data_IF_144535113689
#
_entry.id   IF_144535113689
#
_cell.length_a   1.000
_cell.length_b   1.000
_cell.length_c   1.000
_cell.angle_alpha   90.00
_cell.angle_beta   90.00
_cell.angle_gamma   90.00
#
_symmetry.space_group_name_H-M   'P 1'
#
loop_
_entity.id
_entity.type
_entity.pdbx_description
1 polymer ?
#
# COMPACT_ATOMS: atom_id res chain seq x y z
N UNK A 1 3.45 -14.92 17.45
CA UNK A 1 4.31 -14.80 16.60
C UNK A 1 4.05 -13.83 15.42
N UNK A 2 4.52 -12.86 15.09
CA UNK A 2 3.96 -11.95 13.78
C UNK A 2 4.15 -12.19 12.36
N UNK A 3 3.52 -12.63 11.54
CA UNK A 3 3.69 -13.46 10.18
C UNK A 3 3.75 -11.58 9.52
N UNK A 4 4.34 -11.90 8.16
CA UNK A 4 4.37 -10.79 7.78
C UNK A 4 4.08 -10.96 6.31
N UNK A 5 3.35 -10.84 5.74
CA UNK A 5 2.74 -11.16 4.20
C UNK A 5 2.90 -9.89 3.18
N UNK A 6 3.82 -10.22 2.34
CA UNK A 6 4.51 -9.07 1.03
C UNK A 6 2.96 -9.42 0.23
N UNK A 7 2.70 -8.03 -0.24
CA UNK A 7 1.69 -8.14 -1.22
C UNK A 7 2.24 -6.91 -2.13
N UNK A 8 2.20 -7.25 -3.53
CA UNK A 8 2.24 -6.09 -4.77
C UNK A 8 1.61 -5.70 -5.40
N UNK A 9 1.41 -4.48 -5.51
CA UNK A 9 0.36 -3.62 -6.10
C UNK A 9 1.21 -2.70 -7.62
N UNK A 10 0.75 -2.95 -8.76
CA UNK A 10 1.48 -1.93 -9.54
C UNK A 10 0.47 -0.98 -9.95
N UNK A 11 0.73 0.52 -9.76
CA UNK A 11 -0.30 1.77 -9.56
C UNK A 11 0.63 2.58 -10.50
N UNK A 12 -0.69 3.77 -10.63
CA UNK A 12 -0.06 4.82 -10.90
C UNK A 12 -0.71 6.04 -10.56
N UNK A 13 -1.08 7.68 -11.08
CA UNK A 13 -1.82 8.12 -10.17
C UNK A 13 -3.33 8.30 -10.69
N UNK A 14 -3.66 7.33 -11.82
CA UNK A 14 -5.12 6.95 -12.59
C UNK A 14 -5.67 6.02 -11.86
N UNK A 15 -4.50 5.15 -10.57
CA UNK A 15 -5.06 3.96 -9.88
C UNK A 15 -5.23 4.41 -8.50
N UNK A 16 -4.99 5.75 -8.13
CA UNK A 16 -4.97 5.73 -6.41
C UNK A 16 -6.29 5.46 -6.12
N UNK A 17 -7.40 5.77 -6.79
CA UNK A 17 -8.81 5.59 -6.05
C UNK A 17 -9.23 4.12 -5.83
N UNK A 18 -8.51 3.27 -6.74
CA UNK A 18 -8.69 1.82 -6.96
C UNK A 18 -7.65 1.22 -5.35
N UNK A 19 -6.78 2.10 -5.70
CA UNK A 19 -5.74 1.54 -4.32
C UNK A 19 -6.17 2.08 -3.14
N UNK A 20 -6.82 3.04 -3.07
CA UNK A 20 -7.26 3.23 -1.13
C UNK A 20 -8.31 2.27 -1.21
N UNK A 21 -9.55 1.80 -1.95
CA UNK A 21 -10.09 0.61 -2.08
C UNK A 21 -9.67 -0.14 -1.37
N UNK A 22 -8.41 -0.58 -2.21
CA UNK A 22 -8.09 -1.86 -1.24
C UNK A 22 -7.48 -2.40 -0.38
N UNK A 23 -6.52 -0.57 -0.07
CA UNK A 23 -5.91 -0.90 1.11
C UNK A 23 -7.07 -1.06 2.79
N UNK A 24 -8.11 -0.42 2.46
CA UNK A 24 -9.12 -0.23 2.98
C UNK A 24 -10.12 -1.34 3.35
N UNK A 25 -9.67 -2.00 2.20
CA UNK A 25 -10.52 -3.82 2.36
C UNK A 25 -9.62 -4.71 3.25
N UNK A 26 -8.59 -3.92 3.29
CA UNK A 26 -7.19 -5.03 3.80
C UNK A 26 -7.58 -4.85 5.50
N UNK A 27 -7.59 -3.25 5.49
CA UNK A 27 -7.84 -2.75 7.23
C UNK A 27 -8.55 -3.37 7.30
N UNK A 28 -10.02 -3.47 6.70
CA UNK A 28 -10.76 -4.08 7.66
C UNK A 28 -11.49 -5.92 8.06
N UNK A 29 -10.07 -5.98 7.22
CA UNK A 29 -10.12 -7.71 7.24
C UNK A 29 -8.77 -8.25 8.08
N UNK A 30 -7.85 -6.98 8.23
CA UNK A 30 -6.47 -7.40 8.90
C UNK A 30 -6.04 -8.28 10.01
N UNK A 31 -5.88 -9.05 10.46
CA UNK A 31 -5.37 -9.55 11.68
C UNK A 31 -4.14 -9.19 12.39
N UNK A 32 -5.03 -8.36 13.78
CA UNK A 32 -3.80 -7.60 14.40
C UNK A 32 -2.77 -8.83 14.95
N UNK A 33 -2.13 -9.59 14.35
CA UNK A 33 -1.38 -10.80 14.24
C UNK A 33 -0.12 -10.98 13.37
N UNK A 34 -0.64 -10.00 12.62
CA UNK A 34 0.07 -10.16 11.10
C UNK A 34 0.34 -8.52 10.71
N UNK A 35 1.48 -9.00 9.99
CA UNK A 35 2.19 -7.07 9.55
C UNK A 35 2.12 -7.63 8.12
N UNK A 36 0.90 -6.95 6.71
CA UNK A 36 0.96 -6.37 5.57
C UNK A 36 2.15 -5.78 5.60
N UNK A 37 3.02 -5.78 4.02
CA UNK A 37 3.53 -5.41 3.73
C UNK A 37 3.30 -5.29 2.19
N UNK A 38 2.85 -3.64 2.17
CA UNK A 38 2.28 -3.54 0.87
C UNK A 38 3.31 -2.51 0.11
N UNK A 39 3.55 -3.16 -1.21
CA UNK A 39 4.99 -2.82 -2.33
C UNK A 39 3.96 -2.53 -2.96
N UNK A 40 4.35 -1.13 -3.56
CA UNK A 40 3.51 -0.66 -4.75
C UNK A 40 4.21 -0.57 -5.67
N UNK A 41 4.73 -1.06 -6.66
CA UNK A 41 5.44 -0.84 -8.00
C UNK A 41 4.89 0.45 -8.72
N UNK A 42 5.75 1.88 -9.20
CA UNK A 42 4.74 2.84 -10.08
C UNK A 42 6.09 3.14 -10.94
N UNK A 43 5.50 3.49 -11.73
CA UNK A 43 6.48 4.24 -13.05
C UNK A 43 6.38 6.02 -13.14
N UNK A 44 5.68 6.27 -12.47
CA UNK A 44 5.43 7.96 -12.98
C UNK A 44 4.66 8.15 -11.85
N UNK A 45 4.66 8.36 -10.19
CA UNK A 45 3.71 8.91 -9.52
C UNK A 45 4.29 9.84 -8.90
N UNK A 46 3.51 10.92 -8.76
CA UNK A 46 3.58 12.21 -8.27
C UNK A 46 4.07 12.26 -6.95
N UNK A 47 4.41 13.13 -6.69
CA UNK A 47 5.22 13.19 -5.10
C UNK A 47 3.77 13.81 -4.09
N UNK A 48 2.93 14.37 -4.75
CA UNK A 48 1.60 14.93 -3.58
C UNK A 48 0.77 13.23 -3.94
N UNK A 49 0.78 12.85 -4.82
CA UNK A 49 0.46 11.35 -4.54
C UNK A 49 0.63 10.28 -3.71
N UNK A 50 2.21 10.18 -3.94
CA UNK A 50 2.81 9.18 -3.31
C UNK A 50 2.56 9.71 -1.46
N UNK A 51 2.87 10.69 -1.10
CA UNK A 51 2.65 11.40 -0.14
C UNK A 51 0.76 10.98 0.40
N UNK A 52 0.27 10.97 -0.38
CA UNK A 52 -1.29 10.05 -0.42
C UNK A 52 -1.64 8.81 0.28
N UNK A 53 -0.71 8.18 -0.91
CA UNK A 53 -0.36 6.70 -0.40
C UNK A 53 0.07 6.06 0.75
N UNK A 54 0.89 6.68 1.22
CA UNK A 54 1.82 6.99 2.28
C UNK A 54 1.21 6.66 3.30
N UNK A 55 -0.12 7.57 3.39
CA UNK A 55 -0.74 7.90 4.68
C UNK A 55 -2.00 6.69 4.78
N UNK A 56 -1.82 6.07 3.91
CA UNK A 56 -2.97 5.12 4.05
C UNK A 56 -2.35 3.83 5.22
N UNK A 57 -1.33 4.02 5.38
CA UNK A 57 -0.40 2.97 6.65
C UNK A 57 -1.25 2.85 7.87
N UNK A 58 -1.20 1.59 8.46
CA UNK A 58 -0.96 1.50 9.61
C UNK A 58 0.03 0.98 10.77
N UNK A 59 -0.61 0.32 12.01
CA UNK A 59 0.26 -0.19 12.90
C UNK A 59 0.88 -1.42 11.90
N UNK A 60 -0.09 -2.26 11.07
CA UNK A 60 -0.05 -3.98 10.57
C UNK A 60 0.30 -3.84 9.41
N UNK A 61 -0.34 -2.12 8.64
CA UNK A 61 0.19 -2.28 7.13
C UNK A 61 1.29 -1.82 6.85
N UNK A 62 2.00 -2.08 6.11
CA UNK A 62 3.48 -1.46 6.22
C UNK A 62 3.14 -0.84 4.49
N UNK A 63 3.49 0.55 4.05
CA UNK A 63 3.24 0.76 2.59
C UNK A 63 5.11 1.22 2.32
N UNK A 64 5.13 0.82 1.11
CA UNK A 64 6.96 0.88 0.50
C UNK A 64 6.25 1.50 -1.15
N UNK A 65 6.96 2.05 -1.48
CA UNK A 65 6.87 2.31 -3.16
C UNK A 65 7.97 2.23 -3.60
N UNK A 66 7.98 1.64 -4.98
CA UNK A 66 9.44 1.26 -5.41
C UNK A 66 8.78 1.47 -7.15
N UNK A 67 9.81 2.85 -6.99
CA UNK A 67 9.72 3.13 -8.95
C UNK A 67 10.51 1.96 -9.31
N UNK A 68 9.64 1.73 -10.77
CA UNK A 68 10.31 0.42 -11.45
C UNK A 68 10.42 1.16 -13.09
N UNK A 69 10.19 3.07 -13.00
CA UNK A 69 10.85 3.78 -13.99
C UNK A 69 12.12 3.38 -14.82
#
# INVERSE_FOLDING_TARGET
>A
MNTEIPIFFAADDNYIPCLAVAIQSLKDNANNNTLYKLIILHSDMSENKTNEVMSFGTDNIKIELKNIA
#
